data_IF_378229973118
#
_entry.id   IF_378229973118
#
_cell.length_a   1.000
_cell.length_b   1.000
_cell.length_c   1.000
_cell.angle_alpha   90.00
_cell.angle_beta   90.00
_cell.angle_gamma   90.00
#
_symmetry.space_group_name_H-M   'P 1'
#
loop_
_entity.id
_entity.type
_entity.pdbx_description
1 polymer ?
#
# COMPACT_ATOMS: atom_id res chain seq x y z
N UNK A 1 -28.14 -0.91 3.26
CA UNK A 1 -26.52 -1.04 3.06
C UNK A 1 -25.77 -1.06 4.54
N UNK A 2 -25.65 -2.19 5.18
CA UNK A 2 -25.28 -2.48 6.65
C UNK A 2 -23.84 -1.15 6.81
N UNK A 3 -23.89 -0.78 7.53
CA UNK A 3 -22.74 0.54 8.36
C UNK A 3 -21.82 -0.46 8.75
N UNK A 4 -20.60 -0.85 7.85
CA UNK A 4 -19.57 -1.68 7.57
C UNK A 4 -18.55 -1.25 8.81
N UNK A 5 -18.71 0.09 9.34
CA UNK A 5 -18.38 0.07 10.62
C UNK A 5 -18.70 0.86 11.78
N UNK A 6 -19.66 -0.11 12.34
CA UNK A 6 -20.71 0.52 13.66
C UNK A 6 -19.76 0.93 14.62
N UNK A 7 -19.05 -0.17 15.18
CA UNK A 7 -17.98 -0.03 16.20
C UNK A 7 -16.82 -0.59 15.98
N UNK A 8 -15.75 0.09 16.22
CA UNK A 8 -14.14 -0.23 15.60
C UNK A 8 -13.99 -1.48 16.30
N UNK A 9 -13.98 -1.66 18.14
CA UNK A 9 -13.23 -2.00 18.88
C UNK A 9 -14.64 -3.43 19.25
N UNK A 10 -14.21 -5.08 18.94
CA UNK A 10 -15.32 -5.92 19.37
C UNK A 10 -14.51 -6.79 20.13
N UNK A 11 -13.32 -6.81 20.63
CA UNK A 11 -12.52 -7.52 21.44
C UNK A 11 -12.44 -9.16 20.81
N UNK A 12 -12.99 -9.70 19.71
CA UNK A 12 -12.82 -11.02 18.88
C UNK A 12 -11.32 -11.16 18.91
N UNK A 13 -10.79 -10.22 18.67
CA UNK A 13 -9.31 -10.77 18.62
C UNK A 13 -7.97 -10.76 19.86
N UNK A 14 -8.71 -10.29 20.97
CA UNK A 14 -7.94 -10.44 22.73
C UNK A 14 -7.10 -11.51 22.55
N UNK A 15 -7.44 -13.02 22.08
CA UNK A 15 -6.86 -14.07 22.30
C UNK A 15 -5.44 -14.36 21.30
N UNK A 16 -4.94 -13.15 20.74
CA UNK A 16 -4.20 -13.27 19.80
C UNK A 16 -4.56 -13.67 18.35
N UNK A 17 -5.76 -13.95 18.11
CA UNK A 17 -6.49 -14.63 16.37
C UNK A 17 -7.54 -13.34 16.33
N UNK A 18 -7.07 -13.35 14.57
CA UNK A 18 -8.00 -12.47 13.66
C UNK A 18 -8.67 -13.70 12.29
N UNK A 19 -9.67 -12.77 11.79
CA UNK A 19 -10.60 -13.67 10.86
C UNK A 19 -10.25 -13.19 9.83
N UNK A 20 -9.79 -13.66 8.47
CA UNK A 20 -9.79 -13.54 7.07
C UNK A 20 -11.45 -13.27 6.76
N UNK A 21 -10.83 -12.82 5.05
CA UNK A 21 -12.27 -12.34 4.42
C UNK A 21 -13.46 -13.49 3.81
N UNK A 22 -12.51 -14.98 4.20
CA UNK A 22 -13.48 -16.27 3.79
C UNK A 22 -14.26 -16.81 5.13
N UNK A 23 -13.96 -16.21 6.47
CA UNK A 23 -14.39 -16.19 7.57
C UNK A 23 -13.61 -17.49 8.34
N UNK A 24 -12.37 -17.89 8.05
CA UNK A 24 -11.38 -18.44 8.71
C UNK A 24 -10.53 -17.65 9.72
N UNK A 25 -10.04 -18.34 10.91
CA UNK A 25 -9.20 -17.55 11.76
C UNK A 25 -7.81 -17.84 11.92
N UNK A 26 -7.09 -16.84 12.17
CA UNK A 26 -5.66 -17.03 11.88
C UNK A 26 -5.18 -16.77 13.07
N UNK A 27 -3.67 -17.09 13.80
CA UNK A 27 -2.79 -16.26 14.52
C UNK A 27 -2.72 -14.53 14.01
N UNK A 28 -2.42 -13.96 14.99
CA UNK A 28 -2.37 -12.24 14.36
C UNK A 28 -0.70 -12.45 14.03
N UNK A 29 0.09 -13.31 14.53
CA UNK A 29 1.28 -13.36 13.78
C UNK A 29 2.17 -13.94 12.44
N UNK A 30 0.64 -14.96 12.24
CA UNK A 30 0.70 -15.66 10.69
C UNK A 30 1.65 -14.55 9.68
N UNK A 31 1.65 -15.41 8.90
CA UNK A 31 2.47 -14.43 7.51
C UNK A 31 1.57 -13.98 6.94
N UNK A 32 0.71 -14.17 6.49
CA UNK A 32 -0.49 -13.52 5.80
C UNK A 32 -1.16 -12.50 6.46
N UNK A 33 -1.50 -12.36 7.62
CA UNK A 33 -1.12 -10.90 8.76
C UNK A 33 -0.07 -10.38 8.64
N UNK A 34 1.20 -10.25 9.03
CA UNK A 34 2.26 -9.52 9.06
C UNK A 34 2.13 -9.13 7.19
N UNK A 35 1.69 -10.12 6.60
CA UNK A 35 2.02 -9.67 5.04
C UNK A 35 0.67 -8.58 4.37
N UNK A 36 -0.43 -8.41 5.14
CA UNK A 36 -1.77 -7.30 4.67
C UNK A 36 -1.34 -6.19 5.35
N UNK A 37 -1.02 -6.79 6.74
CA UNK A 37 -0.92 -5.43 7.59
C UNK A 37 0.54 -4.32 6.96
N UNK A 38 1.39 -5.31 6.34
CA UNK A 38 2.89 -4.24 5.66
C UNK A 38 1.99 -3.47 5.00
N UNK A 39 1.63 -4.20 4.08
CA UNK A 39 0.40 -3.56 2.60
C UNK A 39 -0.08 -2.42 3.59
N UNK A 40 -1.40 -2.37 4.51
CA UNK A 40 -1.79 -1.26 4.89
C UNK A 40 -0.89 -0.02 5.22
N UNK A 41 0.70 -0.75 6.16
CA UNK A 41 1.23 0.43 6.65
C UNK A 41 1.95 0.88 5.49
N UNK A 42 2.16 0.72 4.18
CA UNK A 42 2.58 1.37 3.08
C UNK A 42 1.23 2.14 2.83
N UNK A 43 0.20 1.85 2.41
CA UNK A 43 -0.85 2.15 2.40
C UNK A 43 -1.28 3.82 2.76
N UNK A 44 -0.74 3.56 4.18
CA UNK A 44 -0.77 4.80 5.33
C UNK A 44 0.02 5.89 5.03
N UNK A 45 1.39 5.78 4.71
CA UNK A 45 2.36 6.36 4.23
C UNK A 45 2.10 7.00 3.03
N UNK A 46 1.48 6.49 2.41
CA UNK A 46 0.98 7.20 1.29
C UNK A 46 0.12 8.35 1.22
N UNK A 47 -1.23 7.66 2.21
CA UNK A 47 -2.10 8.84 2.82
C UNK A 47 -1.10 10.21 3.05
N UNK A 48 0.07 9.89 4.04
CA UNK A 48 1.02 10.88 4.64
C UNK A 48 1.85 11.43 2.96
N UNK A 49 1.51 11.01 1.94
CA UNK A 49 2.06 11.88 0.94
C UNK A 49 0.76 12.95 0.69
N UNK A 50 0.02 12.30 0.67
CA UNK A 50 -1.21 12.79 -0.22
C UNK A 50 -1.42 14.24 0.77
N UNK A 51 -1.10 14.13 1.99
CA UNK A 51 -1.73 15.49 3.02
C UNK A 51 -0.64 16.38 2.55
N UNK A 52 0.19 16.36 1.63
CA UNK A 52 1.19 17.58 1.08
C UNK A 52 0.49 17.74 -0.35
N UNK A 53 0.76 19.06 -0.53
CA UNK A 53 0.85 19.60 -1.71
C UNK A 53 1.78 19.09 -2.64
N UNK A 54 0.76 18.35 -4.15
CA UNK A 54 1.33 17.87 -5.02
C UNK A 54 0.88 18.69 -6.63
N UNK A 55 1.49 18.12 -7.55
CA UNK A 55 1.78 18.20 -8.47
C UNK A 55 0.20 17.53 -8.82
N UNK A 56 -0.41 18.18 -9.91
CA UNK A 56 -2.23 18.03 -10.17
C UNK A 56 -2.31 16.46 -10.28
N UNK A 57 -1.39 15.80 -11.18
CA UNK A 57 -1.16 14.65 -11.84
C UNK A 57 -0.99 13.40 -10.97
N UNK A 58 -0.57 13.76 -9.69
CA UNK A 58 0.51 13.19 -8.90
C UNK A 58 -0.66 12.69 -7.95
N UNK A 59 -1.65 13.40 -7.53
CA UNK A 59 -2.58 12.83 -6.64
C UNK A 59 -3.56 11.83 -6.60
N UNK A 60 -4.12 11.88 -7.91
CA UNK A 60 -5.31 11.01 -8.47
C UNK A 60 -4.66 9.67 -8.64
N UNK A 61 -3.01 9.42 -9.19
CA UNK A 61 -2.57 8.62 -9.39
C UNK A 61 -1.76 7.75 -8.36
N UNK A 62 -1.13 8.72 -6.93
CA UNK A 62 -1.35 7.66 -5.82
C UNK A 62 -2.46 7.50 -5.05
N UNK A 63 -3.83 8.33 -5.38
CA UNK A 63 -5.24 7.51 -4.92
C UNK A 63 -5.61 6.41 -5.44
N UNK A 64 -5.31 6.03 -7.21
CA UNK A 64 -5.17 5.11 -7.26
C UNK A 64 -4.22 3.70 -6.96
N UNK A 65 -3.13 4.71 -6.48
CA UNK A 65 -2.29 2.82 -5.59
C UNK A 65 -2.61 3.04 -4.42
N UNK A 66 -3.34 3.61 -3.57
CA UNK A 66 -4.13 3.73 -2.45
C UNK A 66 -5.51 2.71 -2.50
N UNK A 67 -6.28 2.50 -3.68
CA UNK A 67 -6.59 1.83 -3.99
C UNK A 67 -6.70 0.15 -4.30
N UNK A 68 -5.24 0.74 -5.63
CA UNK A 68 -4.58 -1.08 -5.67
C UNK A 68 -4.12 -1.75 -4.73
N UNK A 69 -3.39 -0.69 -3.46
CA UNK A 69 -2.90 -1.56 -2.08
C UNK A 69 -3.97 -1.77 -1.25
N UNK A 70 -5.47 -1.18 -1.05
CA UNK A 70 -6.16 -2.19 -1.04
C UNK A 70 -7.02 -3.60 -1.46
N UNK A 71 -7.21 -3.06 -2.43
CA UNK A 71 -7.37 -4.32 -3.67
C UNK A 71 -6.78 -5.82 -3.00
N UNK A 72 -5.18 -5.44 -3.06
CA UNK A 72 -4.33 -6.53 -2.81
C UNK A 72 -4.05 -6.52 -1.42
N UNK A 73 -4.81 -5.59 -0.44
CA UNK A 73 -4.76 -6.54 1.17
C UNK A 73 -6.14 -7.40 1.28
N UNK A 74 -6.74 -6.67 0.50
CA UNK A 74 -8.33 -7.79 0.06
C UNK A 74 -8.03 -9.07 -0.55
N UNK A 75 -6.90 -9.01 -1.34
CA UNK A 75 -5.93 -10.72 -2.13
C UNK A 75 -5.69 -11.00 -0.82
N UNK A 76 -4.51 -10.77 -0.21
CA UNK A 76 -4.63 -11.43 1.11
C UNK A 76 -5.50 -11.44 2.06
N UNK A 77 -6.22 -11.27 2.25
CA UNK A 77 -7.32 -11.51 3.46
C UNK A 77 -8.40 -12.74 2.60
N UNK A 78 -8.41 -12.84 1.19
CA UNK A 78 -9.21 -13.90 0.72
C UNK A 78 -8.26 -14.85 0.46
N UNK A 79 -7.74 -16.54 0.88
CA UNK A 79 -7.12 -17.42 0.17
C UNK A 79 -7.92 -17.66 -1.06
N UNK A 80 -7.52 -17.61 -2.14
CA UNK A 80 -7.71 -17.92 -3.79
C UNK A 80 -8.61 -16.64 -3.79
N UNK A 81 -8.51 -15.92 -3.57
CA UNK A 81 -9.23 -14.44 -3.96
C UNK A 81 -7.90 -13.77 -5.24
N UNK A 82 -8.34 -13.48 -6.05
CA UNK A 82 -6.96 -13.01 -7.36
C UNK A 82 -8.18 -11.16 -7.82
N UNK A 83 -7.32 -10.30 -7.81
CA UNK A 83 -8.11 -9.35 -7.86
C UNK A 83 -6.46 -8.02 -8.78
N UNK A 84 -5.43 -8.55 -8.64
CA UNK A 84 -4.04 -7.64 -8.93
C UNK A 84 -3.92 -8.38 -10.30
N UNK A 85 -4.22 -7.56 -11.05
CA UNK A 85 -3.74 -7.77 -12.53
C UNK A 85 -2.49 -7.59 -13.70
N UNK A 86 -2.06 -8.14 -14.40
CA UNK A 86 -1.07 -7.50 -15.03
C UNK A 86 -1.23 -6.51 -15.76
N UNK A 87 -2.12 -5.73 -15.95
CA UNK A 87 -2.73 -4.41 -16.56
C UNK A 87 -2.30 -3.24 -15.22
N UNK A 88 -2.34 -3.73 -14.24
CA UNK A 88 -1.95 -3.16 -13.05
C UNK A 88 -0.55 -2.59 -12.94
N UNK A 89 0.11 -3.91 -13.39
CA UNK A 89 1.48 -3.66 -13.33
C UNK A 89 1.82 -3.01 -14.67
N UNK A 90 1.43 -3.04 -15.94
CA UNK A 90 1.51 -2.53 -16.74
C UNK A 90 1.31 -0.75 -16.86
N UNK A 91 0.37 -0.05 -16.22
CA UNK A 91 -0.03 1.07 -15.68
C UNK A 91 1.31 1.47 -15.27
N UNK A 92 1.50 0.86 -13.77
CA UNK A 92 2.68 1.26 -13.21
C UNK A 92 4.03 1.82 -13.92
N UNK A 93 4.11 0.59 -14.62
CA UNK A 93 5.69 0.70 -15.46
C UNK A 93 5.37 2.07 -16.41
N UNK A 94 4.06 2.39 -17.33
CA UNK A 94 3.57 3.55 -18.21
C UNK A 94 3.77 4.62 -17.39
N UNK A 95 3.68 5.02 -16.43
CA UNK A 95 3.38 5.70 -15.75
C UNK A 95 5.20 5.88 -14.99
N UNK A 96 5.80 4.86 -14.79
CA UNK A 96 6.95 5.17 -14.34
C UNK A 96 8.15 5.94 -15.73
N UNK A 97 7.61 5.40 -16.83
CA UNK A 97 8.53 5.98 -17.80
C UNK A 97 7.75 7.54 -17.73
N UNK A 98 6.39 7.70 -18.45
CA UNK A 98 6.72 9.03 -18.35
C UNK A 98 7.08 9.85 -17.11
N UNK A 99 7.19 9.49 -15.91
CA UNK A 99 7.99 10.37 -15.05
C UNK A 99 8.90 10.59 -14.97
N UNK A 100 9.73 9.83 -15.71
CA UNK A 100 11.27 9.52 -15.90
C UNK A 100 11.68 10.45 -17.15
N UNK A 101 10.78 10.37 -18.02
CA UNK A 101 11.35 10.96 -19.54
C UNK A 101 11.61 12.65 -19.70
N UNK A 102 11.75 13.30 -18.41
CA UNK A 102 12.16 14.59 -17.90
C UNK A 102 13.39 15.00 -17.18
N UNK A 103 13.60 13.26 -16.32
CA UNK A 103 14.49 13.44 -15.60
C UNK A 103 15.91 13.06 -16.31
N UNK A 104 17.26 13.75 -15.79
CA UNK A 104 18.33 13.58 -15.95
C UNK A 104 18.63 11.93 -15.68
N UNK A 105 20.01 11.90 -16.65
CA UNK A 105 20.36 10.26 -15.90
C UNK A 105 20.76 10.35 -14.35
N UNK A 106 20.35 9.64 -13.92
CA UNK A 106 21.23 10.06 -12.36
C UNK A 106 22.68 9.21 -12.30
N UNK A 107 23.90 10.37 -11.60
CA UNK A 107 25.17 9.83 -11.82
C UNK A 107 25.42 9.37 -10.96
N UNK A 108 25.17 9.39 -9.93
CA UNK A 108 25.62 9.37 -8.12
C UNK A 108 23.98 8.60 -7.26
N UNK A 109 24.69 8.21 -6.44
CA UNK A 109 23.29 7.58 -5.40
C UNK A 109 23.19 9.00 -4.62
N UNK A 110 21.63 8.87 -4.30
CA UNK A 110 20.80 10.18 -3.55
C UNK A 110 20.85 9.64 -2.72
N UNK A 111 20.63 10.56 -1.60
CA UNK A 111 20.51 10.41 -0.27
C UNK A 111 19.35 10.46 -0.26
N UNK A 112 18.17 9.67 0.93
CA UNK A 112 16.62 9.90 0.79
C UNK A 112 16.75 11.11 2.11
N UNK A 113 16.56 12.53 0.58
CA UNK A 113 16.01 13.42 1.42
C UNK A 113 15.57 14.14 0.74
N UNK A 114 15.45 15.78 1.26
CA UNK A 114 14.38 17.16 -0.19
C UNK A 114 13.77 17.59 1.08
N UNK A 115 12.62 17.84 0.20
CA UNK A 115 11.49 18.71 1.51
C UNK A 115 10.58 17.37 1.61
N UNK A 116 9.65 17.62 2.67
CA UNK A 116 8.92 16.76 3.48
C UNK A 116 8.12 15.76 2.74
N UNK A 117 7.33 16.10 1.42
CA UNK A 117 6.66 15.22 0.44
C UNK A 117 7.37 14.13 -0.11
N UNK A 118 8.55 14.40 -0.53
CA UNK A 118 9.98 13.77 -1.10
C UNK A 118 10.64 12.63 0.00
N UNK A 119 10.28 13.53 1.06
CA UNK A 119 11.19 12.63 1.91
C UNK A 119 10.10 11.53 2.66
N UNK A 120 9.16 11.68 2.50
CA UNK A 120 7.87 10.27 2.66
C UNK A 120 7.87 9.85 1.58
N UNK A 121 7.91 10.25 0.28
CA UNK A 121 8.09 9.12 -1.10
C UNK A 121 9.48 8.38 -0.41
N UNK A 122 10.01 8.53 0.17
CA UNK A 122 11.44 8.15 0.14
C UNK A 122 10.87 6.52 1.20
N UNK A 123 10.37 7.40 2.25
CA UNK A 123 9.73 6.13 3.27
C UNK A 123 9.01 5.20 3.31
N UNK A 124 8.07 5.80 2.18
CA UNK A 124 7.17 5.14 1.20
C UNK A 124 7.62 4.07 0.84
N UNK A 125 8.76 3.98 -0.48
CA UNK A 125 9.39 3.42 -1.08
C UNK A 125 10.22 2.56 -0.38
N UNK A 126 10.84 2.61 0.94
CA UNK A 126 11.46 1.86 1.86
C UNK A 126 10.72 1.00 2.47
N UNK A 127 9.01 1.07 3.02
CA UNK A 127 8.53 0.02 3.42
C UNK A 127 7.50 -1.17 2.01
N UNK A 128 7.52 -0.21 0.59
CA UNK A 128 7.12 -1.15 -0.25
C UNK A 128 7.91 -1.88 -0.38
N UNK A 129 9.17 -2.04 -0.31
CA UNK A 129 10.42 -3.05 -0.15
C UNK A 129 10.15 -3.91 0.92
N UNK A 130 9.45 -3.66 1.99
CA UNK A 130 9.39 -4.38 3.22
C UNK A 130 8.32 -5.11 2.85
N UNK A 131 6.92 -4.65 2.77
CA UNK A 131 5.76 -5.46 1.65
C UNK A 131 6.56 -6.61 1.04
N UNK A 132 6.85 -6.32 -0.14
CA UNK A 132 7.52 -6.95 -1.19
C UNK A 132 8.11 -8.04 0.16
N UNK A 133 8.59 -8.31 1.23
CA UNK A 133 9.51 -9.55 1.06
C UNK A 133 8.50 -10.53 2.52
N UNK A 134 7.39 -9.62 2.72
CA UNK A 134 6.44 -10.64 3.64
C UNK A 134 5.59 -11.82 2.87
#
# INVERSE_FOLDING_TARGET
>A
MGHRLSKIYTRTGDKGETGLGDGSRVAKDSIRVEAFGTVDELNSIIGMILAHNLPKDIRPWLENIQHDLFDLGGEFSIPGYETIQNSDVSRLETRLDELNADLPALKEFILPAGGAATSHCHLARSVCRRAERR
#
